data_IF_383377088229
#
_entry.id   IF_383377088229
#
_cell.length_a   1.000
_cell.length_b   1.000
_cell.length_c   1.000
_cell.angle_alpha   90.00
_cell.angle_beta   90.00
_cell.angle_gamma   90.00
#
_symmetry.space_group_name_H-M   'P 1'
#
loop_
_entity.id
_entity.type
_entity.pdbx_description
1 polymer ?
#
# COMPACT_ATOMS: atom_id res chain seq x y z
N UNK A 1 6.02 -3.07 1.80
CA UNK A 1 4.94 -2.91 1.26
C UNK A 1 3.65 -3.44 2.16
N UNK A 2 3.91 -4.97 1.82
CA UNK A 2 2.67 -6.02 2.03
C UNK A 2 2.42 -5.84 3.32
N UNK A 3 3.46 -5.92 4.24
CA UNK A 3 3.43 -6.20 5.56
C UNK A 3 2.61 -4.76 6.41
N UNK A 4 2.94 -3.46 5.34
CA UNK A 4 2.08 -2.50 5.71
C UNK A 4 0.91 -2.18 5.83
N UNK A 5 0.41 -2.84 4.64
CA UNK A 5 -0.48 -2.75 4.33
C UNK A 5 -1.91 -3.68 4.94
N UNK A 6 -0.80 -4.58 5.54
CA UNK A 6 -1.87 -5.49 6.72
C UNK A 6 -1.65 -5.13 8.00
N UNK A 7 -1.00 -4.23 8.35
CA UNK A 7 -0.67 -4.05 9.78
C UNK A 7 -2.63 -3.46 10.79
N UNK A 8 -2.40 -3.91 11.36
CA UNK A 8 -3.89 -3.65 11.92
C UNK A 8 -4.09 -2.04 11.94
N UNK A 9 -3.22 -1.28 12.51
CA UNK A 9 -3.45 0.10 12.30
C UNK A 9 -3.91 0.81 10.92
N UNK A 10 -3.58 0.10 10.14
CA UNK A 10 -3.64 0.60 8.18
C UNK A 10 -5.11 0.10 7.97
N UNK A 11 -5.54 -1.06 8.33
CA UNK A 11 -6.86 -2.31 8.13
C UNK A 11 -7.66 -0.98 8.73
N UNK A 12 -7.24 -0.84 9.72
CA UNK A 12 -8.30 -0.05 10.62
C UNK A 12 -8.83 1.54 9.64
N UNK A 13 -7.69 2.02 9.23
CA UNK A 13 -7.96 3.44 7.88
C UNK A 13 -9.00 2.65 7.36
N UNK A 14 -8.48 1.36 6.54
CA UNK A 14 -9.30 1.00 5.35
C UNK A 14 -10.90 1.08 5.67
N UNK A 15 -11.10 0.32 6.67
CA UNK A 15 -12.03 -0.27 7.24
C UNK A 15 -13.08 0.84 7.29
N UNK A 16 -12.54 2.43 7.85
CA UNK A 16 -13.51 3.38 7.82
C UNK A 16 -13.56 4.09 6.54
N UNK A 17 -12.72 4.25 5.79
CA UNK A 17 -12.69 4.16 4.55
C UNK A 17 -13.75 3.69 3.52
N UNK A 18 -13.51 2.95 3.83
CA UNK A 18 -14.30 1.14 3.02
C UNK A 18 -16.10 2.22 3.63
N UNK A 19 -16.39 2.46 5.15
CA UNK A 19 -17.36 2.91 5.55
C UNK A 19 -17.84 4.01 4.75
N UNK A 20 -17.41 4.59 3.89
CA UNK A 20 -17.68 6.30 3.45
C UNK A 20 -18.87 6.26 2.33
N UNK A 21 -19.03 5.21 1.18
CA UNK A 21 -19.65 5.36 -0.27
C UNK A 21 -20.58 5.23 0.54
N UNK A 22 -21.55 5.55 -0.35
CA UNK A 22 -23.48 5.16 -0.28
C UNK A 22 -23.83 4.95 -1.74
N UNK A 23 -23.13 4.89 -2.38
CA UNK A 23 -23.41 4.42 -4.08
C UNK A 23 -22.21 3.45 -4.72
N UNK A 24 -22.80 2.72 -5.72
CA UNK A 24 -21.25 1.74 -6.53
C UNK A 24 -20.59 2.98 -7.52
N UNK A 25 -21.01 4.19 -7.70
CA UNK A 25 -20.56 5.35 -8.27
C UNK A 25 -19.23 5.81 -7.26
N UNK A 26 -19.74 6.19 -6.22
CA UNK A 26 -18.82 6.53 -4.77
C UNK A 26 -17.84 5.43 -4.41
N UNK A 27 -18.72 4.24 -4.50
CA UNK A 27 -17.30 3.22 -4.20
C UNK A 27 -16.50 2.84 -5.36
N UNK A 28 -16.84 2.98 -6.47
CA UNK A 28 -15.91 3.04 -7.81
C UNK A 28 -14.57 3.91 -7.39
N UNK A 29 -15.45 5.53 -7.47
CA UNK A 29 -14.41 6.58 -7.44
C UNK A 29 -13.35 6.23 -6.18
N UNK A 30 -14.01 5.92 -4.74
CA UNK A 30 -13.12 5.97 -3.80
C UNK A 30 -12.12 5.39 -3.87
N UNK A 31 -12.50 3.95 -3.94
CA UNK A 31 -11.24 2.61 -4.54
C UNK A 31 -10.00 2.92 -5.08
N UNK A 32 -10.61 3.93 -6.50
CA UNK A 32 -9.62 4.20 -7.45
C UNK A 32 -8.72 5.20 -6.93
N UNK A 33 -9.61 6.76 -6.60
CA UNK A 33 -8.50 7.87 -5.82
C UNK A 33 -7.29 6.92 -4.91
N UNK A 34 -8.02 6.49 -3.84
CA UNK A 34 -7.25 6.05 -2.58
C UNK A 34 -6.01 4.60 -3.04
N UNK A 35 -6.27 4.38 -4.17
CA UNK A 35 -5.34 3.12 -4.84
C UNK A 35 -4.08 4.12 -5.60
N UNK A 36 -4.77 5.44 -6.34
CA UNK A 36 -3.82 6.46 -6.45
C UNK A 36 -3.17 6.61 -5.65
N UNK A 37 -3.74 7.68 -4.93
CA UNK A 37 -2.50 8.90 -3.43
C UNK A 37 -2.10 7.32 -3.05
N UNK A 38 -2.52 6.34 -2.69
CA UNK A 38 -1.36 5.03 -1.85
C UNK A 38 0.02 4.78 -2.87
N UNK A 39 -0.06 4.66 -4.22
CA UNK A 39 0.94 4.34 -5.22
C UNK A 39 2.19 5.42 -5.12
N UNK A 40 1.60 7.13 -5.02
CA UNK A 40 2.42 7.95 -4.23
C UNK A 40 3.78 7.61 -3.23
N UNK A 41 2.91 7.07 -2.49
CA UNK A 41 3.82 6.31 -1.20
C UNK A 41 4.68 5.06 -1.74
N UNK A 42 3.91 4.46 -2.20
CA UNK A 42 4.65 2.88 -2.94
C UNK A 42 4.08 2.04 -3.54
N UNK A 43 4.06 1.51 -4.86
CA UNK A 43 3.74 1.08 -5.58
C UNK A 43 3.06 -0.12 -5.46
N UNK A 44 3.52 -0.86 -4.41
CA UNK A 44 2.87 -2.29 -4.14
C UNK A 44 2.26 -2.41 -3.11
N UNK A 45 2.11 -0.96 -2.28
CA UNK A 45 1.31 -0.35 -1.01
C UNK A 45 -0.04 -0.40 -1.63
N UNK A 46 0.14 0.33 -2.80
CA UNK A 46 -1.11 0.17 -3.86
C UNK A 46 -1.61 -0.89 -3.95
N UNK A 47 -1.25 -1.64 -4.67
CA UNK A 47 -1.72 -2.59 -5.07
C UNK A 47 -2.63 -3.50 -3.81
N UNK A 48 -1.67 -3.68 -3.00
CA UNK A 48 -2.66 -4.46 -1.30
C UNK A 48 -3.33 -3.63 -1.12
N UNK A 49 -3.50 -2.17 -0.54
CA UNK A 49 -4.51 -1.52 0.06
C UNK A 49 -5.69 -1.14 -0.94
N UNK A 50 -5.53 -1.29 -2.34
CA UNK A 50 -6.42 -1.39 -3.22
C UNK A 50 -7.13 -2.84 -3.09
N UNK A 51 -6.48 -3.98 -3.32
CA UNK A 51 -7.19 -4.72 -3.35
C UNK A 51 -8.05 -5.05 -1.83
N UNK A 52 -7.21 -4.75 -0.64
CA UNK A 52 -8.31 -4.96 0.64
C UNK A 52 -9.43 -4.14 0.51
N UNK A 53 -9.32 -2.33 0.19
CA UNK A 53 -10.45 -1.61 0.08
C UNK A 53 -11.49 -2.01 -0.86
N UNK A 54 -10.87 -3.03 -2.03
CA UNK A 54 -12.52 -3.37 -2.87
C UNK A 54 -12.95 -4.44 -2.21
N UNK A 55 -12.23 -5.32 -1.51
CA UNK A 55 -12.75 -6.20 -0.80
C UNK A 55 -13.81 -5.93 0.63
N UNK A 56 -12.90 -5.18 1.45
CA UNK A 56 -14.08 -3.92 2.52
C UNK A 56 -15.06 -3.45 2.24
N UNK A 57 -14.98 -2.64 1.15
CA UNK A 57 -16.08 -1.85 -0.03
C UNK A 57 -17.07 -2.98 -0.23
N UNK A 58 -17.01 -4.01 -1.17
CA UNK A 58 -18.37 -4.81 -1.41
C UNK A 58 -18.80 -5.51 -0.07
N UNK A 59 -18.05 -5.74 0.98
CA UNK A 59 -18.77 -6.65 2.30
C UNK A 59 -19.82 -4.86 2.70
N UNK A 60 -19.07 -3.76 2.72
CA UNK A 60 -19.92 -2.41 3.40
C UNK A 60 -21.40 -2.77 2.42
N UNK A 61 -20.94 -2.52 1.15
CA UNK A 61 -22.12 -1.66 0.26
C UNK A 61 -23.47 -3.44 0.45
N UNK A 62 -22.97 -4.52 0.42
CA UNK A 62 -23.64 -6.04 0.61
C UNK A 62 -24.53 -5.53 1.90
N UNK A 63 -24.12 -5.66 2.85
CA UNK A 63 -24.35 -5.39 4.11
C UNK A 63 -25.43 -3.76 4.24
N UNK A 64 -25.71 -3.12 3.64
CA UNK A 64 -25.90 -1.92 3.68
C UNK A 64 -27.36 -1.84 2.28
N UNK A 65 -27.17 -3.33 1.48
CA UNK A 65 -28.03 -3.91 0.85
C UNK A 65 -28.03 -2.70 -0.80
N UNK A 66 -26.77 -2.16 -0.86
CA UNK A 66 -26.65 -1.23 -2.06
C UNK A 66 -25.95 -2.07 -3.07
N UNK A 67 -26.53 -1.79 -4.45
CA UNK A 67 -26.16 -2.80 -5.60
C UNK A 67 -24.81 -1.75 -5.85
N UNK A 68 -23.66 -3.42 -6.26
CA UNK A 68 -22.50 -2.37 -6.25
C UNK A 68 -21.45 -3.74 -7.66
N UNK A 69 -20.84 -2.87 -8.50
CA UNK A 69 -20.29 -3.89 -9.52
C UNK A 69 -18.88 -4.20 -9.10
N UNK A 70 -18.29 -5.63 -8.77
CA UNK A 70 -17.14 -5.74 -7.86
C UNK A 70 -16.27 -5.80 -8.96
N UNK A 71 -16.42 -5.96 -10.41
CA UNK A 71 -14.97 -6.18 -11.64
C UNK A 71 -14.49 -4.75 -11.39
N UNK A 72 -14.98 -3.29 -11.76
CA UNK A 72 -14.96 -2.07 -11.90
C UNK A 72 -14.36 -1.74 -10.63
N UNK A 73 -14.73 -2.52 -9.08
CA UNK A 73 -14.05 -1.54 -8.10
C UNK A 73 -12.39 -2.63 -8.03
N UNK A 74 -12.66 -3.82 -8.80
CA UNK A 74 -11.17 -4.31 -8.23
C UNK A 74 -10.44 -4.06 -9.49
N UNK A 75 -10.93 -3.44 -10.84
CA UNK A 75 -9.92 -2.50 -11.77
C UNK A 75 -9.23 -1.27 -11.27
N UNK A 76 -10.59 -0.86 -10.55
CA UNK A 76 -10.15 0.45 -10.00
C UNK A 76 -9.24 0.49 -8.92
N UNK A 77 -8.91 -1.02 -8.45
CA UNK A 77 -8.11 -0.65 -7.19
C UNK A 77 -6.58 -1.20 -7.76
N UNK A 78 -6.46 -1.22 -8.96
CA UNK A 78 -5.19 -1.51 -9.67
C UNK A 78 -4.59 -0.17 -10.67
N UNK A 79 -5.93 0.64 -10.51
CA UNK A 79 -5.01 2.18 -11.49
C UNK A 79 -4.22 3.20 -10.44
N UNK A 80 -3.63 2.77 -9.58
CA UNK A 80 -2.50 3.00 -8.90
C UNK A 80 -1.44 2.68 -9.53
N UNK A 81 -1.03 1.71 -10.35
CA UNK A 81 0.28 1.10 -11.15
C UNK A 81 0.13 2.27 -12.42
N UNK A 82 -1.07 3.66 -12.75
CA UNK A 82 -0.62 4.33 -13.75
C UNK A 82 -0.08 5.47 -13.59
N UNK A 83 0.24 5.72 -11.90
CA UNK A 83 0.70 6.87 -11.17
C UNK A 83 1.94 6.92 -10.72
N UNK A 84 2.57 5.55 -9.58
CA UNK A 84 3.54 5.17 -9.39
C UNK A 84 4.98 5.83 -9.63
N UNK A 85 5.37 5.95 -11.23
CA UNK A 85 6.21 6.02 -11.13
C UNK A 85 6.72 7.92 -11.26
N UNK A 86 4.91 8.89 -11.11
CA UNK A 86 5.60 10.30 -10.96
C UNK A 86 5.67 10.48 -9.74
N UNK A 87 6.51 9.71 -8.97
CA UNK A 87 6.72 10.04 -7.77
C UNK A 87 7.45 9.38 -6.90
N UNK A 88 7.25 9.48 -5.15
CA UNK A 88 7.74 9.08 -4.32
C UNK A 88 8.66 7.90 -4.48
N UNK A 89 7.28 6.70 -4.90
CA UNK A 89 7.89 5.33 -5.19
C UNK A 89 8.13 5.06 -6.92
N UNK A 90 8.67 5.92 -7.52
CA UNK A 90 9.34 5.73 -8.97
C UNK A 90 10.47 5.16 -9.34
N UNK A 91 10.33 3.75 -9.50
CA UNK A 91 11.98 3.09 -9.71
C UNK A 91 13.05 3.99 -10.53
N UNK A 92 12.49 4.44 -11.98
CA UNK A 92 13.65 4.80 -12.52
C UNK A 92 13.91 6.60 -11.52
N UNK A 93 13.35 7.32 -11.10
CA UNK A 93 13.79 8.37 -10.28
C UNK A 93 14.77 7.88 -9.14
N UNK A 94 14.23 6.70 -8.45
CA UNK A 94 14.82 6.01 -7.54
C UNK A 94 16.35 5.84 -7.84
N UNK A 95 16.22 5.18 -8.98
CA UNK A 95 17.25 4.63 -9.70
C UNK A 95 18.20 5.46 -9.68
N UNK A 96 18.13 6.27 -10.95
CA UNK A 96 18.80 7.91 -11.08
C UNK A 96 18.93 8.55 -10.03
N UNK A 97 18.57 8.98 -8.85
CA UNK A 97 18.83 9.61 -8.04
C UNK A 97 19.75 8.54 -6.66
N UNK A 98 19.74 7.48 -7.19
CA UNK A 98 21.17 6.40 -6.02
C UNK A 98 22.88 6.41 -6.75
N UNK A 99 23.46 6.69 -6.19
CA UNK A 99 25.40 6.90 -6.42
C UNK A 99 25.09 5.64 -7.30
N UNK A 100 25.79 5.39 -8.13
CA UNK A 100 26.85 4.17 -8.91
C UNK A 100 25.54 3.56 -9.84
N UNK A 101 24.58 4.37 -10.30
CA UNK A 101 23.54 3.68 -11.20
C UNK A 101 24.38 3.64 -13.08
N UNK A 102 23.84 2.49 -13.36
CA UNK A 102 24.20 1.99 -14.91
C UNK A 102 24.68 3.49 -15.65
N UNK A 103 23.42 4.80 -15.54
CA UNK A 103 23.68 5.64 -16.15
C UNK A 103 24.11 6.97 -15.88
N UNK A 104 25.12 7.28 -14.48
CA UNK A 104 25.74 8.02 -13.98
C UNK A 104 26.72 8.51 -14.96
N UNK A 105 27.86 8.30 -15.61
CA UNK A 105 28.48 8.49 -16.46
C UNK A 105 28.49 9.39 -17.53
N UNK A 106 26.52 9.00 -17.96
CA UNK A 106 26.32 9.67 -19.07
C UNK A 106 25.20 11.26 -18.57
N UNK A 107 24.12 10.87 -17.39
CA UNK A 107 23.54 12.31 -17.00
C UNK A 107 23.61 12.62 -15.21
N UNK A 108 24.99 11.86 -14.60
CA UNK A 108 24.97 12.07 -13.29
C UNK A 108 24.17 11.36 -12.24
N UNK A 109 24.31 12.04 -11.02
CA UNK A 109 22.75 11.71 -10.05
C UNK A 109 21.66 12.55 -10.20
N UNK A 110 20.77 12.72 -10.56
CA UNK A 110 19.33 13.23 -10.93
C UNK A 110 19.07 13.19 -9.26
N UNK A 111 18.71 14.16 -8.48
CA UNK A 111 17.91 14.58 -7.42
C UNK A 111 16.89 14.30 -7.66
N UNK A 112 16.01 12.85 -6.53
CA UNK A 112 14.34 12.47 -6.77
C UNK A 112 13.72 13.63 -6.42
N UNK A 113 13.99 15.10 -5.71
CA UNK A 113 13.18 16.41 -6.08
C UNK A 113 13.16 16.77 -7.79
N UNK A 114 14.34 17.24 -8.63
CA UNK A 114 14.06 17.25 -9.70
C UNK A 114 13.47 16.45 -10.67
N UNK A 115 13.31 15.17 -9.88
CA UNK A 115 12.66 14.21 -11.02
C UNK A 115 11.05 14.63 -10.79
N UNK A 116 10.94 14.79 -9.38
CA UNK A 116 9.03 15.11 -9.25
C UNK A 116 8.42 16.13 -9.40
N UNK A 117 9.32 17.19 -9.50
CA UNK A 117 9.10 18.61 -9.35
C UNK A 117 9.04 19.09 -10.84
N UNK A 118 9.53 18.18 -11.66
CA UNK A 118 9.30 18.39 -12.68
C UNK A 118 7.52 18.99 -13.82
N UNK A 119 7.61 20.20 -14.02
CA UNK A 119 6.14 20.51 -14.83
C UNK A 119 5.40 19.82 -15.27
N UNK A 120 6.37 18.63 -16.01
CA UNK A 120 5.61 17.93 -17.34
C UNK A 120 5.20 16.59 -16.27
N UNK A 121 5.97 15.87 -14.98
CA UNK A 121 5.95 15.24 -14.55
C UNK A 121 4.46 15.40 -13.63
N UNK A 122 4.48 16.31 -13.05
CA UNK A 122 3.75 17.13 -12.20
C UNK A 122 2.19 17.19 -12.99
N UNK A 123 2.08 17.73 -14.11
CA UNK A 123 1.06 17.90 -15.00
C UNK A 123 0.28 16.34 -15.25
N UNK A 124 1.10 15.46 -15.93
CA UNK A 124 0.64 14.28 -16.37
C UNK A 124 0.69 13.47 -14.80
N UNK A 125 0.96 13.51 -13.55
CA UNK A 125 0.62 12.44 -12.45
C UNK A 125 -0.41 13.30 -12.36
N UNK A 126 -0.78 14.33 -12.00
CA UNK A 126 -2.08 15.09 -11.59
C UNK A 126 -3.22 14.50 -12.71
N UNK A 127 -3.17 14.60 -13.65
CA UNK A 127 -4.21 14.06 -15.01
C UNK A 127 -4.28 12.98 -14.89
N UNK A 128 -3.33 11.42 -14.57
CA UNK A 128 -3.59 10.45 -14.40
C UNK A 128 -4.25 10.30 -12.54
N UNK A 129 -3.89 11.17 -12.05
CA UNK A 129 -4.47 10.62 -10.42
C UNK A 129 -5.86 10.84 -10.88
N UNK A 130 -7.04 12.10 -11.30
CA UNK A 130 -8.01 12.60 -11.02
C UNK A 130 -9.16 11.60 -12.02
N UNK A 131 -8.16 11.72 -13.79
CA UNK A 131 -8.87 11.10 -14.79
C UNK A 131 -9.20 9.65 -14.84
N UNK A 132 -8.44 8.81 -14.25
CA UNK A 132 -9.07 7.54 -14.59
C UNK A 132 -10.42 7.38 -13.19
N UNK A 133 -9.60 8.16 -11.84
CA UNK A 133 -10.86 8.10 -11.01
C UNK A 133 -12.08 8.69 -11.67
N UNK A 134 -12.41 9.58 -12.01
CA UNK A 134 -13.65 9.99 -12.84
C UNK A 134 -14.16 9.34 -13.77
N UNK A 135 -12.94 8.61 -14.82
CA UNK A 135 -13.71 8.08 -15.67
C UNK A 135 -14.32 6.22 -15.73
N UNK A 136 -13.57 5.37 -14.32
CA UNK A 136 -14.08 4.30 -13.84
C UNK A 136 -15.46 4.55 -13.26
N UNK A 137 -16.04 5.98 -13.57
CA UNK A 137 -17.35 5.56 -12.65
C UNK A 137 -18.20 6.06 -13.95
N UNK A 138 -18.00 6.36 -14.92
CA UNK A 138 -18.63 6.34 -16.36
C UNK A 138 -18.62 4.97 -17.05
N UNK A 139 -17.89 3.99 -16.01
CA UNK A 139 -18.08 2.81 -17.16
C UNK A 139 -18.96 2.04 -16.15
N UNK A 140 -19.78 2.32 -15.37
CA UNK A 140 -20.55 1.43 -14.43
C UNK A 140 -21.95 1.26 -15.66
N UNK A 141 -22.37 0.22 -15.46
CA UNK A 141 -23.92 -0.17 -16.06
C UNK A 141 -24.79 0.74 -15.91
N UNK A 142 -25.60 1.60 -16.72
CA UNK A 142 -26.66 2.24 -16.30
C UNK A 142 -27.65 1.82 -15.67
N UNK A 143 -28.05 0.48 -16.11
CA UNK A 143 -29.10 0.01 -14.68
C UNK A 143 -27.93 -0.97 -13.60
N UNK A 144 -28.59 -0.66 -12.53
CA UNK A 144 -28.16 -1.48 -11.02
C UNK A 144 -28.44 -3.17 -11.32
N UNK A 145 -29.33 -3.46 -11.77
CA UNK A 145 -29.35 -4.76 -12.21
C UNK A 145 -28.47 -5.45 -12.93
N UNK A 146 -27.86 -4.42 -13.97
CA UNK A 146 -26.57 -5.20 -14.50
C UNK A 146 -25.12 -5.77 -13.86
N UNK A 147 -25.28 -5.10 -12.70
CA UNK A 147 -24.21 -5.27 -11.91
C UNK A 147 -23.66 -6.34 -11.45
N UNK A 148 -22.89 -6.88 -10.93
CA UNK A 148 -22.40 -8.31 -10.73
C UNK A 148 -21.41 -7.60 -9.47
N UNK A 149 -22.15 -8.32 -8.74
CA UNK A 149 -21.54 -8.21 -7.24
C UNK A 149 -20.67 -9.01 -6.89
N UNK A 150 -19.41 -9.51 -5.85
CA UNK A 150 -18.85 -10.39 -5.49
C UNK A 150 -19.78 -11.46 -5.22
N UNK A 151 -19.62 -12.90 -5.22
CA UNK A 151 -20.49 -13.98 -4.49
C UNK A 151 -19.88 -13.85 -3.51
N UNK A 152 -21.01 -14.66 -2.78
CA UNK A 152 -20.92 -15.03 -0.84
C UNK A 152 -20.04 -16.02 -0.50
N UNK A 153 -20.06 -17.01 -1.58
CA UNK A 153 -18.99 -18.10 -0.84
C UNK A 153 -17.65 -17.20 -1.43
N UNK A 154 -17.27 -16.35 -2.57
CA UNK A 154 -15.86 -15.94 -2.30
C UNK A 154 -16.08 -14.64 -1.24
N UNK A 155 -17.11 -14.35 -1.29
CA UNK A 155 -16.78 -13.20 0.61
C UNK A 155 -16.46 -13.56 1.87
N UNK A 156 -17.22 -15.04 1.62
CA UNK A 156 -16.29 -15.64 3.11
C UNK A 156 -15.17 -16.43 2.71
N UNK A 157 -14.48 -17.07 1.95
CA UNK A 157 -13.30 -17.38 1.59
C UNK A 157 -12.28 -16.04 2.07
N UNK A 158 -12.34 -14.73 1.46
CA UNK A 158 -12.30 -13.75 2.03
C UNK A 158 -11.76 -13.04 3.61
N UNK A 159 -12.86 -13.54 4.40
CA UNK A 159 -13.10 -13.59 5.65
C UNK A 159 -12.63 -14.13 6.31
N UNK A 160 -11.99 -15.58 6.10
CA UNK A 160 -11.10 -16.43 6.41
C UNK A 160 -9.81 -16.18 5.95
N UNK A 161 -9.49 -15.23 5.05
CA UNK A 161 -7.89 -15.22 4.75
C UNK A 161 -7.09 -14.17 5.60
N UNK A 162 -7.71 -13.56 6.74
CA UNK A 162 -7.46 -12.62 7.45
C UNK A 162 -5.92 -12.62 8.17
N UNK A 163 -4.55 -12.28 7.92
CA UNK A 163 -3.41 -12.46 8.77
C UNK A 163 -3.95 -12.84 10.21
N UNK A 164 -4.11 -14.05 11.17
CA UNK A 164 -4.57 -13.99 12.57
C UNK A 164 -2.92 -13.53 13.47
N UNK A 165 -2.83 -12.24 14.23
CA UNK A 165 -2.00 -11.94 14.81
C UNK A 165 -1.98 -13.11 16.03
N UNK A 166 -0.58 -13.75 16.56
CA UNK A 166 -0.29 -14.70 16.91
C UNK A 166 -0.15 -13.95 18.58
N UNK A 167 -0.59 -14.42 19.75
CA UNK A 167 -0.12 -14.22 20.71
C UNK A 167 1.22 -15.21 21.46
N UNK A 168 1.93 -14.54 22.33
CA UNK A 168 2.73 -15.09 23.11
C UNK A 168 2.21 -16.55 23.24
N UNK A 169 2.81 -17.75 23.15
CA UNK A 169 2.84 -18.83 23.91
C UNK A 169 3.07 -19.05 25.23
N UNK A 170 1.95 -19.65 25.91
CA UNK A 170 2.07 -20.13 27.59
C UNK A 170 3.21 -20.81 27.87
N UNK A 171 3.85 -21.54 27.52
CA UNK A 171 5.64 -22.21 27.79
C UNK A 171 6.35 -21.52 26.80
N UNK A 172 6.32 -20.00 27.06
CA UNK A 172 7.33 -18.99 26.45
C UNK A 172 8.77 -19.81 26.45
N UNK A 173 9.64 -19.89 25.09
CA UNK A 173 11.21 -19.75 25.93
C UNK A 173 11.72 -18.18 25.75
N UNK A 174 12.63 -18.32 26.69
CA UNK A 174 13.41 -16.60 26.73
C UNK A 174 13.49 -16.13 25.16
N UNK A 175 13.44 -16.89 23.90
CA UNK A 175 13.57 -16.34 22.43
C UNK A 175 12.33 -15.57 22.34
N UNK A 176 11.13 -16.61 22.85
CA UNK A 176 9.76 -15.91 22.70
C UNK A 176 9.07 -15.00 23.41
N UNK A 177 9.84 -14.66 24.76
CA UNK A 177 9.78 -13.56 25.30
C UNK A 177 10.16 -12.46 24.61
N UNK A 178 11.56 -12.44 24.25
CA UNK A 178 12.14 -11.50 23.29
C UNK A 178 11.80 -11.25 21.95
N UNK A 179 11.01 -12.09 21.05
CA UNK A 179 10.07 -11.98 19.99
C UNK A 179 9.25 -11.40 19.88
N UNK A 180 8.06 -11.48 21.23
CA UNK A 180 6.81 -10.89 21.34
C UNK A 180 6.90 -9.65 22.63
N UNK A 181 8.51 -8.73 22.35
CA UNK A 181 8.28 -8.20 23.52
C UNK A 181 7.97 -6.95 22.54
N UNK A 182 7.55 -5.79 23.21
CA UNK A 182 7.07 -4.77 22.34
C UNK A 182 8.42 -3.62 22.54
N UNK A 183 9.10 -4.03 23.80
CA UNK A 183 10.43 -3.42 24.06
C UNK A 183 11.79 -3.29 22.89
N UNK A 184 11.52 -4.49 22.57
CA UNK A 184 12.72 -4.89 20.77
C UNK A 184 12.29 -4.62 20.01
N UNK A 185 10.84 -4.59 19.66
CA UNK A 185 10.31 -3.98 17.97
C UNK A 185 10.86 -1.98 18.25
N UNK A 186 9.98 -1.58 19.15
CA UNK A 186 10.44 -0.31 19.56
C UNK A 186 11.80 0.33 19.68
N UNK A 187 12.52 -0.55 20.00
CA UNK A 187 14.34 -0.44 19.86
C UNK A 187 14.81 -0.54 18.33
N UNK A 188 14.53 -1.43 17.95
CA UNK A 188 14.72 -1.81 16.54
C UNK A 188 14.40 -0.32 15.64
N UNK A 189 13.05 -0.23 15.99
CA UNK A 189 11.91 0.52 14.98
C UNK A 189 12.57 2.23 15.47
N UNK A 190 12.96 2.89 16.64
CA UNK A 190 13.54 4.29 16.81
C UNK A 190 14.73 4.38 16.47
N UNK A 191 15.64 3.14 16.67
CA UNK A 191 16.70 3.09 16.44
C UNK A 191 16.83 3.63 14.39
N UNK A 192 16.31 2.63 13.67
CA UNK A 192 16.18 2.55 12.43
C UNK A 192 15.47 4.22 11.99
N UNK A 193 14.36 4.73 13.26
CA UNK A 193 13.86 6.44 12.45
C UNK A 193 15.00 7.49 13.28
N UNK A 194 15.78 7.14 13.81
CA UNK A 194 17.25 8.27 13.78
C UNK A 194 18.00 7.92 12.90
N UNK A 195 18.28 6.49 12.16
CA UNK A 195 18.66 7.07 11.07
C UNK A 195 18.30 7.32 9.83
N UNK A 196 17.11 7.38 9.47
CA UNK A 196 15.85 7.89 8.63
C UNK A 196 15.56 9.60 8.89
N UNK A 197 15.70 10.23 10.04
CA UNK A 197 15.61 11.39 10.46
C UNK A 197 16.86 12.07 10.01
N UNK A 198 18.06 11.22 10.29
CA UNK A 198 19.58 11.91 10.42
C UNK A 198 19.69 12.19 9.09
N UNK A 199 19.32 11.07 8.02
CA UNK A 199 19.54 11.34 6.55
C UNK A 199 18.59 12.13 5.71
N UNK A 200 17.67 12.90 6.47
CA UNK A 200 16.90 13.54 5.97
C UNK A 200 17.19 15.17 6.48
N UNK A 201 17.47 15.60 7.82
CA UNK A 201 18.17 16.30 8.58
C UNK A 201 19.39 16.65 7.69
N UNK A 202 20.34 15.97 6.93
CA UNK A 202 21.53 15.80 6.30
C UNK A 202 21.50 16.19 4.60
N UNK A 203 20.41 15.70 4.28
CA UNK A 203 20.08 16.04 2.81
C UNK A 203 19.21 16.50 2.18
N UNK A 204 18.31 16.49 2.93
CA UNK A 204 16.93 16.75 2.56
C UNK A 204 16.19 15.74 1.89
N UNK A 205 15.31 16.18 1.28
CA UNK A 205 14.16 15.31 0.80
C UNK A 205 15.45 14.52 -0.47
N UNK A 206 16.56 14.96 -0.45
CA UNK A 206 17.33 14.42 -1.77
C UNK A 206 17.96 13.10 -1.04
N UNK A 207 17.81 13.02 0.05
CA UNK A 207 18.45 12.07 0.94
C UNK A 207 17.42 10.24 0.63
N UNK A 208 16.55 10.76 -0.16
CA UNK A 208 15.59 9.78 -0.49
C UNK A 208 16.04 8.74 -1.82
N UNK A 209 16.67 7.41 -1.38
CA UNK A 209 16.85 6.51 -2.41
C UNK A 209 16.15 5.59 -1.93
N UNK A 210 16.27 4.26 -3.18
CA UNK A 210 16.33 2.52 -2.83
C UNK A 210 16.75 2.61 -1.16
N UNK A 211 17.35 2.91 -0.81
CA UNK A 211 17.97 1.83 0.56
C UNK A 211 17.02 3.02 1.81
N UNK A 212 17.01 4.65 1.37
CA UNK A 212 16.33 5.37 2.39
C UNK A 212 14.72 4.56 2.70
N UNK A 213 14.27 4.44 1.52
CA UNK A 213 13.00 3.75 1.08
C UNK A 213 12.39 2.73 1.69
N UNK A 214 13.35 1.09 1.59
CA UNK A 214 13.09 0.38 2.23
C UNK A 214 13.58 0.25 3.53
N UNK A 215 14.84 0.96 4.07
CA UNK A 215 14.64 1.42 5.88
C UNK A 215 13.03 1.71 6.10
N UNK A 216 12.83 2.94 5.90
CA UNK A 216 11.40 3.28 6.20
C UNK A 216 10.16 2.35 6.37
N UNK A 217 10.26 2.01 4.87
CA UNK A 217 9.52 0.60 5.73
C UNK A 217 9.43 -0.89 6.39
N UNK A 218 10.74 -0.98 6.48
CA UNK A 218 11.59 -2.33 6.96
C UNK A 218 11.31 -1.72 8.60
N UNK A 219 11.77 -0.83 8.79
CA UNK A 219 11.75 -0.47 10.37
C UNK A 219 10.14 0.73 10.89
N UNK A 220 9.40 1.15 10.07
CA UNK A 220 7.77 1.53 9.98
C UNK A 220 6.96 -0.03 10.25
N UNK A 221 7.36 -0.87 9.68
CA UNK A 221 6.92 -2.44 9.28
C UNK A 221 6.73 -2.71 11.06
N UNK A 222 8.10 -2.81 11.65
CA UNK A 222 8.11 -2.98 13.01
C UNK A 222 7.71 -2.44 13.95
N UNK A 223 7.58 -1.09 13.71
CA UNK A 223 6.79 -0.46 14.55
C UNK A 223 5.32 -0.77 14.67
N UNK A 224 5.05 -0.86 13.15
CA UNK A 224 3.17 -1.43 13.39
C UNK A 224 2.56 -2.51 13.60
N UNK A 225 3.43 -3.47 13.84
CA UNK A 225 2.86 -4.57 14.34
C UNK A 225 3.34 -4.88 16.02
N UNK A 226 3.96 -3.56 16.57
CA UNK A 226 4.73 -3.69 17.49
C UNK A 226 5.27 -4.96 18.50
N UNK A 227 5.77 -5.87 17.77
CA UNK A 227 6.48 -7.15 17.87
C UNK A 227 7.52 -7.55 16.51
N UNK A 228 8.24 -8.62 17.03
CA UNK A 228 8.77 -9.12 15.31
C UNK A 228 8.41 -10.75 15.16
N UNK A 229 7.77 -11.10 16.39
CA UNK A 229 7.12 -12.12 16.12
C UNK A 229 5.80 -11.83 15.10
N UNK A 230 5.05 -11.37 15.21
CA UNK A 230 4.03 -10.87 14.67
C UNK A 230 4.88 -10.42 13.01
N UNK A 231 5.44 -8.79 13.18
CA UNK A 231 5.91 -8.69 11.90
C UNK A 231 6.56 -9.47 11.05
N UNK A 232 7.70 -10.81 11.59
CA UNK A 232 7.70 -11.94 11.03
C UNK A 232 7.29 -12.57 10.10
N UNK A 233 5.87 -13.19 10.97
CA UNK A 233 4.56 -13.42 10.25
C UNK A 233 3.96 -13.10 9.88
N UNK A 234 3.96 -11.89 9.29
CA UNK A 234 3.21 -10.89 8.28
C UNK A 234 4.56 -11.09 6.92
N UNK A 235 5.85 -11.27 7.67
CA UNK A 235 6.74 -11.08 6.11
C UNK A 235 6.54 -12.50 5.76
N UNK A 236 6.29 -13.44 6.22
CA UNK A 236 6.25 -14.84 5.44
C UNK A 236 4.98 -14.84 4.98
N UNK A 237 3.95 -14.40 5.39
CA UNK A 237 2.42 -13.80 4.91
C UNK A 237 2.50 -13.65 3.18
N UNK A 238 3.42 -12.25 3.47
CA UNK A 238 3.61 -11.43 2.10
C UNK A 238 4.67 -12.16 1.28
N UNK A 239 5.54 -12.74 1.56
CA UNK A 239 6.33 -13.54 0.77
C UNK A 239 5.59 -14.98 -0.11
N UNK A 240 4.65 -15.61 0.98
CA UNK A 240 3.65 -16.46 0.33
C UNK A 240 3.16 -15.79 -0.74
N UNK A 241 2.59 -14.58 -1.03
CA UNK A 241 1.40 -13.78 -1.54
C UNK A 241 2.16 -13.28 -3.25
N UNK A 242 3.95 -13.66 -2.91
CA UNK A 242 4.70 -13.18 -3.92
C UNK A 242 4.95 -14.19 -5.77
N UNK A 243 4.98 -15.33 -4.45
CA UNK A 243 4.77 -16.28 -5.18
C UNK A 243 4.04 -17.06 -6.19
N UNK A 244 2.83 -16.24 -6.43
CA UNK A 244 1.84 -16.30 -7.47
C UNK A 244 2.29 -15.13 -8.37
N UNK A 245 2.53 -14.21 -8.24
CA UNK A 245 3.46 -13.13 -8.93
C UNK A 245 5.04 -13.25 -10.01
N UNK A 246 5.48 -14.02 -9.41
CA UNK A 246 6.78 -14.59 -10.32
C UNK A 246 6.50 -15.77 -11.32
N UNK A 247 5.60 -16.76 -10.77
CA UNK A 247 5.37 -18.08 -11.04
C UNK A 247 3.84 -17.72 -12.13
#
# INVERSE_FOLDING_TARGET
GSCVANAPLVKGWINRIASIPKSAKSAVFTVTLVSVLVSFVHWGLSLIVGAILAKELAKNLRDKKIPFEYGLMAAGAYVGQMTWQGVLSSSVGLFIATPGHIMEDLIGVVPMTDYMLNPTNICVTIALAIGPALFATLLLPKNPSDYQPLDEDAIKAIEKEDLKLQKRPSSATVGDILNYSPILAWALGLLGFVYIFYAFYTKGFNALDFNLLNAIFLFGGILLYGNIANYVLAVKDAAGGTAGLIF
#
